data_IF_188501248688
#
_entry.id   IF_188501248688
#
_cell.length_a   1.000
_cell.length_b   1.000
_cell.length_c   1.000
_cell.angle_alpha   90.00
_cell.angle_beta   90.00
_cell.angle_gamma   90.00
#
_symmetry.space_group_name_H-M   'P 1'
#
loop_
_entity.id
_entity.type
_entity.pdbx_description
1 polymer ?
#
# COMPACT_ATOMS: atom_id res chain seq x y z
N UNK A 1 17.12 -15.92 -26.03
CA UNK A 1 18.51 -14.87 -25.45
C UNK A 1 16.94 -14.55 -24.73
N UNK A 2 17.59 -15.06 -23.41
CA UNK A 2 17.11 -13.98 -21.62
C UNK A 2 17.13 -12.60 -21.49
N UNK A 3 16.30 -11.71 -21.51
CA UNK A 3 16.05 -10.69 -20.92
C UNK A 3 17.15 -10.41 -19.79
N UNK A 4 18.44 -9.52 -20.10
CA UNK A 4 18.86 -9.39 -18.71
C UNK A 4 17.90 -8.35 -17.97
N UNK A 5 17.91 -8.93 -16.32
CA UNK A 5 17.21 -8.35 -15.37
C UNK A 5 18.26 -6.48 -15.16
N UNK A 6 18.44 -5.58 -16.16
CA UNK A 6 18.84 -4.56 -15.69
C UNK A 6 17.98 -3.34 -15.17
N UNK A 7 17.51 -3.56 -13.92
CA UNK A 7 16.98 -2.80 -13.49
C UNK A 7 18.06 -2.02 -12.33
N UNK A 8 19.19 -2.58 -12.71
CA UNK A 8 20.40 -1.90 -12.18
C UNK A 8 20.93 -0.26 -12.57
N UNK A 9 20.16 0.98 -12.60
CA UNK A 9 20.65 1.97 -12.57
C UNK A 9 20.23 3.01 -10.82
N UNK A 10 21.11 2.61 -10.66
CA UNK A 10 21.18 4.12 -8.94
C UNK A 10 20.07 4.00 -8.56
N UNK A 11 20.29 4.62 -6.66
CA UNK A 11 19.23 4.70 -6.38
C UNK A 11 18.21 5.92 -6.91
N UNK A 12 18.53 6.94 -7.67
CA UNK A 12 18.40 7.89 -8.57
C UNK A 12 17.11 7.38 -9.29
N UNK A 13 17.53 7.02 -10.82
CA UNK A 13 16.77 6.82 -12.01
C UNK A 13 15.65 4.96 -11.20
N UNK A 14 16.44 4.12 -10.86
CA UNK A 14 15.43 2.88 -10.64
C UNK A 14 14.42 3.36 -9.38
N UNK A 15 13.90 4.09 -9.00
CA UNK A 15 13.34 4.94 -7.71
C UNK A 15 12.49 5.50 -8.91
N UNK A 16 12.51 6.87 -9.84
CA UNK A 16 11.56 7.09 -10.95
C UNK A 16 11.14 6.37 -11.74
N UNK A 17 11.70 5.03 -12.32
CA UNK A 17 10.96 4.30 -13.03
C UNK A 17 10.08 3.40 -12.20
N UNK A 18 10.54 2.86 -10.96
CA UNK A 18 9.28 2.34 -10.13
C UNK A 18 8.30 3.36 -9.75
N UNK A 19 8.37 4.49 -9.35
CA UNK A 19 7.63 5.79 -8.84
C UNK A 19 6.79 5.85 -10.15
N UNK A 20 7.12 5.74 -11.74
CA UNK A 20 5.86 6.06 -12.81
C UNK A 20 5.49 4.82 -12.70
N UNK A 21 5.84 3.79 -12.93
CA UNK A 21 5.02 2.07 -13.01
C UNK A 21 3.96 2.05 -12.15
N UNK A 22 4.43 2.40 -10.84
CA UNK A 22 3.35 1.98 -9.73
C UNK A 22 2.07 2.85 -10.13
N UNK A 23 2.03 4.72 -10.53
CA UNK A 23 1.28 5.43 -10.94
C UNK A 23 0.48 4.88 -12.08
N UNK A 24 1.26 4.59 -13.27
CA UNK A 24 0.48 3.59 -14.24
C UNK A 24 -0.17 2.47 -13.73
N UNK A 25 0.23 1.43 -12.80
CA UNK A 25 -0.59 0.46 -11.98
C UNK A 25 -1.78 1.03 -11.36
N UNK A 26 -2.02 1.88 -10.55
CA UNK A 26 -2.83 2.34 -9.84
C UNK A 26 -4.09 3.18 -10.44
N UNK A 27 -3.49 3.70 -12.07
CA UNK A 27 -5.20 3.61 -12.98
C UNK A 27 -5.57 2.64 -13.73
N UNK A 28 -4.52 1.56 -13.76
CA UNK A 28 -5.60 0.21 -14.39
C UNK A 28 -6.26 -0.70 -13.07
N UNK A 29 -5.67 -0.33 -11.87
CA UNK A 29 -6.23 -0.97 -10.73
C UNK A 29 -7.19 -0.15 -10.02
N UNK A 30 -7.23 0.80 -10.81
CA UNK A 30 -8.42 1.72 -10.28
C UNK A 30 -9.92 0.99 -11.02
N UNK A 31 -9.67 0.08 -12.15
CA UNK A 31 -10.56 -0.73 -12.73
C UNK A 31 -10.75 -2.05 -12.63
N UNK A 32 -11.88 -2.62 -12.05
CA UNK A 32 -11.87 -4.46 -12.12
C UNK A 32 -11.12 -5.36 -13.09
N UNK A 33 -11.89 -4.77 -14.20
CA UNK A 33 -11.00 -5.40 -15.74
C UNK A 33 -9.86 -4.98 -15.43
N UNK A 34 -8.82 -4.67 -15.09
CA UNK A 34 -7.02 -4.15 -14.83
C UNK A 34 -6.67 -5.10 -14.22
N UNK A 35 -7.60 -5.88 -13.36
CA UNK A 35 -6.98 -6.94 -12.33
C UNK A 35 -5.85 -7.80 -12.91
N UNK A 36 -6.85 -8.61 -13.38
CA UNK A 36 -6.77 -10.32 -14.36
C UNK A 36 -5.64 -9.67 -15.31
N UNK A 37 -5.68 -8.39 -16.02
CA UNK A 37 -4.08 -8.24 -16.88
C UNK A 37 -3.15 -7.52 -16.70
N UNK A 38 -3.29 -6.86 -15.38
CA UNK A 38 -1.90 -6.85 -14.70
C UNK A 38 -1.19 -7.93 -14.17
N UNK A 39 -2.15 -8.83 -13.49
CA UNK A 39 -1.17 -10.01 -12.58
C UNK A 39 -0.98 -11.18 -14.08
N UNK A 40 -1.84 -10.74 -15.11
CA UNK A 40 -1.26 -11.89 -16.18
C UNK A 40 0.08 -11.04 -16.74
N UNK A 41 0.21 -9.98 -16.96
CA UNK A 41 1.72 -9.19 -17.16
C UNK A 41 3.00 -9.61 -16.41
N UNK A 42 2.71 -10.17 -15.11
CA UNK A 42 3.64 -10.17 -13.80
C UNK A 42 4.01 -9.17 -13.22
N UNK A 43 3.22 -7.83 -13.25
CA UNK A 43 3.25 -6.84 -12.29
C UNK A 43 2.58 -6.56 -11.29
N UNK A 44 1.36 -7.23 -10.98
CA UNK A 44 1.14 -7.73 -10.06
C UNK A 44 1.83 -8.17 -9.14
N UNK A 45 2.60 -9.32 -9.10
CA UNK A 45 3.78 -9.86 -8.49
C UNK A 45 5.21 -9.02 -8.07
N UNK A 46 5.25 -8.14 -9.27
CA UNK A 46 6.59 -7.58 -8.79
C UNK A 46 6.30 -6.12 -7.89
N UNK A 47 4.91 -5.83 -7.62
CA UNK A 47 3.94 -4.78 -6.83
C UNK A 47 4.20 -5.41 -5.64
N UNK A 48 3.27 -6.35 -5.39
CA UNK A 48 3.20 -6.79 -4.09
C UNK A 48 4.81 -7.18 -3.45
N UNK A 49 5.70 -7.28 -4.11
CA UNK A 49 7.41 -7.72 -3.61
C UNK A 49 7.49 -6.55 -3.25
N UNK A 50 7.50 -5.28 -3.81
CA UNK A 50 8.04 -4.19 -3.75
C UNK A 50 7.17 -3.79 -2.43
N UNK A 51 5.94 -3.82 -2.05
CA UNK A 51 5.30 -3.44 -1.15
C UNK A 51 5.68 -3.85 0.08
N UNK A 52 6.18 -5.31 0.12
CA UNK A 52 6.30 -5.92 1.21
C UNK A 52 8.18 -5.75 1.84
N UNK A 53 8.90 -5.36 0.82
CA UNK A 53 10.18 -4.58 0.89
C UNK A 53 10.35 -3.55 1.66
N UNK A 54 9.08 -2.60 1.00
CA UNK A 54 8.90 -1.07 1.96
C UNK A 54 8.54 -1.22 3.52
N UNK A 55 7.69 -2.32 3.33
CA UNK A 55 6.86 -2.84 4.60
C UNK A 55 7.90 -3.09 5.94
N UNK A 56 9.05 -3.91 5.03
CA UNK A 56 10.39 -4.21 6.39
C UNK A 56 10.98 -3.13 6.33
N UNK A 57 11.32 -2.15 5.61
CA UNK A 57 12.31 -1.00 5.58
C UNK A 57 11.48 -0.56 7.05
N UNK A 58 10.80 0.06 6.92
CA UNK A 58 9.57 0.71 7.44
C UNK A 58 9.23 0.29 9.03
N UNK A 59 9.50 -0.56 9.11
CA UNK A 59 9.42 -1.28 10.07
C UNK A 59 10.59 -1.16 11.18
N UNK A 60 11.74 -1.61 10.41
CA UNK A 60 13.28 -1.62 10.99
C UNK A 60 13.63 0.44 11.64
N UNK A 61 13.03 1.40 10.44
CA UNK A 61 12.91 2.50 10.89
C UNK A 61 12.16 3.13 12.08
N UNK A 62 11.10 2.17 12.82
CA UNK A 62 9.98 2.56 13.89
C UNK A 62 8.73 3.20 13.43
N UNK A 63 8.80 3.43 12.04
CA UNK A 63 7.31 3.25 11.06
C UNK A 63 6.93 5.31 11.76
N UNK A 64 7.39 6.10 12.30
CA UNK A 64 6.65 7.38 12.81
C UNK A 64 7.77 8.41 12.34
N UNK A 65 6.65 8.88 10.97
CA UNK A 65 7.48 10.11 10.38
C UNK A 65 6.85 10.93 10.98
N UNK A 66 7.10 12.20 11.51
CA UNK A 66 6.73 13.65 12.38
C UNK A 66 6.47 14.60 10.92
N UNK A 67 7.25 14.17 9.28
CA UNK A 67 6.88 14.64 8.41
C UNK A 67 7.91 13.97 7.18
N UNK A 68 7.70 14.45 5.99
CA UNK A 68 8.57 13.97 5.04
C UNK A 68 9.95 14.03 5.27
N UNK A 69 10.05 14.90 5.83
CA UNK A 69 11.68 15.07 5.95
C UNK A 69 12.21 14.70 7.08
N UNK A 70 11.90 13.62 8.10
CA UNK A 70 12.18 12.99 9.19
C UNK A 70 12.13 11.42 8.77
N UNK A 71 11.56 10.83 7.07
CA UNK A 71 12.06 9.41 6.90
C UNK A 71 13.58 9.33 6.34
N UNK A 72 14.32 8.46 7.42
CA UNK A 72 15.57 8.04 6.43
C UNK A 72 15.30 7.52 5.43
N UNK A 73 16.72 8.39 4.47
CA UNK A 73 16.78 7.89 2.88
C UNK A 73 15.69 9.16 2.39
N UNK A 74 15.41 10.15 3.13
CA UNK A 74 14.89 11.19 2.24
C UNK A 74 16.19 12.21 2.12
N UNK A 75 17.49 12.48 2.70
CA UNK A 75 18.52 13.27 2.76
C UNK A 75 19.20 12.77 1.34
N UNK A 76 19.07 11.39 0.75
CA UNK A 76 19.61 10.38 -0.30
C UNK A 76 18.60 9.74 -1.31
N UNK A 77 17.54 10.06 -1.10
CA UNK A 77 16.87 10.00 -2.37
C UNK A 77 15.53 10.78 -2.30
N UNK A 78 14.98 11.47 -2.64
CA UNK A 78 13.75 12.53 -3.20
C UNK A 78 12.76 11.39 -3.86
N UNK A 79 12.97 10.18 -4.12
CA UNK A 79 11.98 9.79 -5.11
C UNK A 79 11.33 8.64 -4.07
N UNK A 80 11.57 8.08 -2.68
CA UNK A 80 11.08 6.98 -2.16
C UNK A 80 9.51 7.48 -1.97
N UNK A 81 9.13 8.57 -1.19
CA UNK A 81 7.90 9.06 -0.90
C UNK A 81 6.95 8.77 -1.99
N UNK A 82 7.17 9.26 -3.50
CA UNK A 82 5.97 9.19 -4.48
C UNK A 82 6.10 7.90 -4.86
N UNK A 83 6.67 7.17 -4.80
CA UNK A 83 7.24 5.84 -4.83
C UNK A 83 6.43 4.87 -3.83
N UNK A 84 6.16 4.99 -2.97
CA UNK A 84 5.42 4.82 -1.72
C UNK A 84 4.11 4.40 -1.83
N UNK A 85 3.67 6.61 -1.88
CA UNK A 85 2.15 6.93 -2.41
C UNK A 85 1.58 6.21 -3.63
N UNK A 86 2.33 6.24 -4.63
CA UNK A 86 1.81 5.40 -5.82
C UNK A 86 1.57 3.75 -5.48
N UNK A 87 2.67 3.59 -4.50
CA UNK A 87 2.26 1.97 -4.18
C UNK A 87 0.98 1.75 -3.65
N UNK A 88 1.03 2.99 -2.54
CA UNK A 88 0.09 2.45 -1.34
C UNK A 88 -1.59 3.11 -2.41
N UNK A 89 -1.37 3.33 -2.75
CA UNK A 89 -2.89 4.13 -4.20
C UNK A 89 -3.18 3.06 -5.22
N UNK A 90 -2.29 1.94 -5.79
CA UNK A 90 -2.53 0.57 -6.37
C UNK A 90 -2.84 0.09 -5.51
N UNK A 91 -2.21 -0.06 -4.85
CA UNK A 91 -2.85 -1.46 -3.84
C UNK A 91 -4.65 -1.16 -3.67
N UNK A 92 -5.00 -0.17 -3.09
CA UNK A 92 -5.89 0.42 -2.67
C UNK A 92 -6.67 -0.07 -3.79
N UNK A 93 -6.55 0.73 -5.09
CA UNK A 93 -7.30 -0.11 -6.61
C UNK A 93 -7.63 -1.26 -6.00
N UNK A 94 -6.19 -1.99 -5.98
CA UNK A 94 -6.19 -3.56 -6.16
C UNK A 94 -7.53 -4.10 -5.31
N UNK A 95 -7.17 -3.65 -4.17
CA UNK A 95 -8.78 -3.98 -2.97
C UNK A 95 -9.80 -4.04 -3.21
N UNK A 96 -10.24 -2.95 -4.73
CA UNK A 96 -11.69 -2.78 -4.96
C UNK A 96 -12.15 -3.57 -5.92
N UNK A 97 -11.62 -5.26 -5.65
CA UNK A 97 -12.33 -6.28 -5.94
C UNK A 97 -12.38 -7.79 -5.35
N UNK A 98 -12.46 -8.77 -4.90
CA UNK A 98 -12.40 -9.77 -4.78
C UNK A 98 -10.90 -10.67 -4.86
N UNK A 99 -10.94 -10.99 -6.00
CA UNK A 99 -9.63 -10.86 -6.51
C UNK A 99 -8.31 -10.13 -5.86
N UNK A 100 -8.30 -9.00 -6.18
CA UNK A 100 -7.14 -8.56 -5.70
C UNK A 100 -7.51 -7.98 -3.88
N UNK A 101 -8.25 -8.67 -3.11
CA UNK A 101 -8.41 -8.66 -1.74
C UNK A 101 -7.74 -9.73 -1.37
N UNK A 102 -7.72 -10.93 -2.52
CA UNK A 102 -7.30 -11.84 -2.06
C UNK A 102 -5.73 -12.33 -2.19
N UNK A 103 -5.12 -11.77 -3.51
CA UNK A 103 -3.69 -11.27 -3.82
C UNK A 103 -3.11 -10.90 -2.90
N UNK A 104 -3.78 -9.43 -2.04
CA UNK A 104 -3.11 -8.88 -1.07
C UNK A 104 -2.55 -9.59 0.14
N UNK A 105 -3.66 -10.19 0.68
CA UNK A 105 -3.94 -11.43 1.73
C UNK A 105 -2.87 -12.10 1.75
N UNK A 106 -2.53 -12.75 0.15
CA UNK A 106 -1.22 -13.52 0.02
C UNK A 106 0.09 -13.28 1.00
N UNK A 107 0.24 -11.73 0.98
CA UNK A 107 1.70 -11.26 1.85
C UNK A 107 1.01 -10.34 3.06
N UNK A 108 1.70 -11.15 3.83
CA UNK A 108 0.91 -10.35 5.51
C UNK A 108 2.42 -9.33 5.75
N UNK A 109 3.52 -9.29 5.01
CA UNK A 109 4.23 -8.19 5.40
C UNK A 109 3.29 -6.62 4.40
N UNK A 110 2.88 -7.10 3.10
CA UNK A 110 2.30 -5.88 2.19
C UNK A 110 1.12 -5.37 3.06
N UNK A 111 0.46 -6.48 4.05
CA UNK A 111 -0.78 -6.29 4.81
C UNK A 111 -0.50 -5.42 5.98
N UNK A 112 0.44 -5.65 6.45
CA UNK A 112 1.01 -4.99 7.99
C UNK A 112 1.76 -3.67 6.96
N UNK A 113 2.16 -2.98 5.97
CA UNK A 113 2.36 -2.57 5.73
C UNK A 113 1.40 -1.43 5.18
N UNK A 114 0.08 -1.89 5.00
CA UNK A 114 -1.54 -0.94 5.15
C UNK A 114 -1.37 -0.31 5.80
N UNK A 115 -1.81 -1.09 6.87
CA UNK A 115 -1.65 -0.68 8.65
C UNK A 115 -1.05 0.14 9.05
N UNK A 116 0.39 0.13 8.55
CA UNK A 116 1.03 1.34 9.40
C UNK A 116 0.63 2.71 8.28
N UNK A 117 0.28 2.35 7.15
CA UNK A 117 -0.04 3.73 6.25
C UNK A 117 -1.47 3.90 6.91
N UNK A 118 -1.75 3.22 7.41
CA UNK A 118 -3.25 3.76 8.46
C UNK A 118 -2.55 5.05 9.29
N UNK A 119 -1.60 4.81 9.87
CA UNK A 119 -1.35 5.58 11.06
C UNK A 119 -0.46 6.81 10.43
N UNK A 120 0.08 6.87 9.42
CA UNK A 120 0.81 7.60 8.65
C UNK A 120 0.26 9.38 8.83
N UNK A 121 0.96 10.44 8.84
CA UNK A 121 1.13 11.83 9.11
C UNK A 121 1.04 11.97 7.56
N UNK A 122 0.98 11.52 6.57
CA UNK A 122 0.73 11.74 5.45
C UNK A 122 -0.50 11.52 4.73
N UNK A 123 -1.38 12.53 4.39
CA UNK A 123 -2.65 12.49 4.29
C UNK A 123 -2.95 11.25 2.87
N UNK A 124 -2.16 11.14 1.78
CA UNK A 124 -2.53 10.50 0.93
C UNK A 124 -2.26 9.01 1.07
N UNK A 125 -1.06 8.64 1.71
CA UNK A 125 -0.73 7.64 2.49
C UNK A 125 -1.82 6.64 3.83
N UNK A 126 -2.42 7.90 4.32
CA UNK A 126 -3.32 7.61 5.35
C UNK A 126 -4.52 7.02 4.69
N UNK A 127 -5.22 7.98 3.98
CA UNK A 127 -6.56 7.77 2.95
C UNK A 127 -6.14 6.14 2.00
N UNK A 128 -5.11 5.57 1.74
CA UNK A 128 -5.26 4.67 0.63
C UNK A 128 -4.78 3.44 1.46
N UNK A 129 -3.70 3.39 2.73
CA UNK A 129 -3.96 2.58 3.63
C UNK A 129 -5.50 2.00 4.21
N UNK A 130 -6.18 3.46 4.88
CA UNK A 130 -7.46 2.79 5.47
C UNK A 130 -8.33 2.73 4.50
N UNK A 131 -8.35 3.27 3.09
CA UNK A 131 -9.45 2.64 2.46
C UNK A 131 -9.21 1.06 1.63
N UNK A 132 -7.93 0.68 2.05
CA UNK A 132 -7.41 -0.57 1.47
C UNK A 132 -8.07 -1.79 2.87
N UNK A 133 -7.36 -1.06 3.82
CA UNK A 133 -7.87 -2.25 4.99
C UNK A 133 -9.43 -2.25 5.23
N UNK A 134 -9.88 -1.26 4.94
CA UNK A 134 -11.63 -0.89 5.24
C UNK A 134 -11.92 -1.87 3.98
N UNK A 135 -11.65 -2.16 2.73
CA UNK A 135 -12.32 -3.07 2.11
C UNK A 135 -12.11 -4.02 2.02
N UNK A 136 -10.77 -4.59 2.63
CA UNK A 136 -10.15 -5.89 2.98
C UNK A 136 -11.32 -6.09 4.41
N UNK A 137 -11.62 -5.73 4.95
CA UNK A 137 -12.87 -6.21 6.35
C UNK A 137 -14.11 -6.11 5.81
N UNK A 138 -14.47 -5.15 5.09
CA UNK A 138 -15.74 -5.11 4.49
C UNK A 138 -15.82 -6.25 3.44
N UNK A 139 -14.84 -6.90 2.85
CA UNK A 139 -15.30 -8.08 2.10
C UNK A 139 -15.83 -9.25 2.92
N UNK A 140 -15.22 -9.58 3.56
CA UNK A 140 -16.10 -10.63 4.56
C UNK A 140 -15.51 -10.75 5.66
N UNK A 141 -15.61 -11.99 6.60
CA UNK A 141 -15.76 -12.11 7.97
C UNK A 141 -13.94 -12.66 8.15
N UNK A 142 -13.39 -13.91 7.23
CA UNK A 142 -12.65 -14.40 7.07
C UNK A 142 -11.39 -12.99 6.62
N UNK A 143 -11.95 -12.59 6.06
CA UNK A 143 -10.77 -11.34 5.68
C UNK A 143 -10.43 -10.15 7.01
N UNK A 144 -11.67 -9.99 7.60
CA UNK A 144 -11.72 -8.93 8.85
C UNK A 144 -10.93 -9.72 9.94
N UNK A 145 -10.70 -11.37 10.06
CA UNK A 145 -10.01 -11.77 11.14
C UNK A 145 -8.39 -11.65 10.35
N UNK A 146 -7.99 -11.85 9.53
CA UNK A 146 -7.09 -11.78 8.50
C UNK A 146 -6.26 -10.31 9.14
N UNK A 147 -7.36 -9.44 9.20
CA UNK A 147 -6.94 -7.85 9.49
C UNK A 147 -6.58 -7.98 10.96
N UNK A 148 -7.44 -8.64 11.83
CA UNK A 148 -7.33 -8.29 12.80
C UNK A 148 -6.32 -9.45 14.04
N UNK A 149 -5.76 -10.32 13.09
CA UNK A 149 -4.56 -11.50 13.93
C UNK A 149 -3.46 -10.58 13.62
N UNK A 150 -3.24 -9.69 12.92
CA UNK A 150 -1.95 -8.94 12.79
C UNK A 150 -2.21 -7.45 13.42
N UNK A 151 -3.03 -7.30 14.53
CA UNK A 151 -3.42 -5.86 14.85
C UNK A 151 -4.21 -4.79 14.01
N UNK A 152 -4.57 -5.28 13.07
CA UNK A 152 -4.98 -3.99 11.94
C UNK A 152 -5.99 -3.17 12.80
N UNK A 153 -7.07 -3.93 13.78
CA UNK A 153 -8.04 -3.32 14.28
C UNK A 153 -7.63 -2.03 15.07
N UNK A 154 -6.91 -2.65 15.49
CA UNK A 154 -6.42 -1.09 16.13
C UNK A 154 -6.31 0.21 15.68
N UNK A 155 -5.36 -0.38 14.26
CA UNK A 155 -5.10 0.93 13.42
C UNK A 155 -6.30 1.92 12.58
N UNK A 156 -7.31 1.01 12.50
CA UNK A 156 -8.71 1.52 11.94
C UNK A 156 -9.18 2.31 12.94
N UNK A 157 -9.38 1.75 14.22
CA UNK A 157 -10.17 2.95 15.14
C UNK A 157 -9.30 3.84 15.39
N UNK A 158 -7.68 3.91 15.09
CA UNK A 158 -6.82 5.15 15.46
C UNK A 158 -7.09 6.35 14.47
N UNK A 159 -7.69 5.78 13.35
CA UNK A 159 -8.40 6.23 11.68
C UNK A 159 -9.61 6.99 12.03
N UNK A 160 -10.47 6.89 12.59
CA UNK A 160 -11.32 7.43 13.42
C UNK A 160 -11.10 8.88 13.69
N UNK A 161 -9.82 8.64 14.51
CA UNK A 161 -9.39 9.96 15.01
C UNK A 161 -8.69 11.16 13.75
N UNK A 162 -8.17 10.58 13.21
CA UNK A 162 -6.98 11.36 11.70
C UNK A 162 -7.82 12.96 10.80
N UNK A 163 -6.95 13.36 10.90
CA UNK A 163 -7.34 14.72 10.16
C UNK A 163 -7.94 14.85 8.85
N UNK A 164 -7.37 13.49 8.12
CA UNK A 164 -8.17 13.42 6.76
C UNK A 164 -9.48 13.04 6.72
N UNK A 165 -10.40 14.14 6.46
CA UNK A 165 -12.20 13.41 6.16
C UNK A 165 -12.39 11.95 5.49
N UNK A 166 -11.66 11.70 4.78
CA UNK A 166 -11.90 10.39 3.79
C UNK A 166 -11.56 9.36 4.57
N UNK A 167 -10.58 9.58 4.79
CA UNK A 167 -10.02 8.06 5.80
C UNK A 167 -10.70 7.80 7.05
N UNK A 168 -11.04 9.07 7.95
CA UNK A 168 -12.22 8.97 8.55
C UNK A 168 -13.58 7.91 8.07
N UNK A 169 -13.54 8.15 6.79
CA UNK A 169 -15.37 7.83 6.31
C UNK A 169 -14.91 6.01 6.44
N UNK A 170 -14.16 5.58 5.35
CA UNK A 170 -13.04 4.18 5.68
C UNK A 170 -13.21 3.46 7.01
N UNK A 171 -12.53 4.64 7.78
CA UNK A 171 -12.62 3.88 9.02
C UNK A 171 -14.21 3.59 9.70
N UNK A 172 -14.88 4.35 9.36
CA UNK A 172 -16.18 4.14 10.19
C UNK A 172 -17.07 3.18 9.36
N UNK A 173 -16.56 3.00 8.14
CA UNK A 173 -17.26 1.95 7.49
C UNK A 173 -16.97 0.74 7.95
N UNK A 174 -15.55 0.31 7.86
CA UNK A 174 -14.83 -0.30 8.25
C UNK A 174 -15.23 -1.35 9.88
N UNK A 175 -15.72 -0.02 10.86
CA UNK A 175 -16.06 -0.42 12.43
C UNK A 175 -17.63 -0.75 12.70
N UNK A 176 -17.96 -0.35 11.56
CA UNK A 176 -19.77 -0.98 11.69
C UNK A 176 -19.80 -2.40 11.11
N UNK A 177 -19.33 -3.09 10.29
CA UNK A 177 -19.07 -4.50 9.98
C UNK A 177 -18.90 -5.81 10.89
#
# INVERSE_FOLDING_TARGET
MQARNDWGSGPGDGAVGRAHAARVLQHLLSQPEGHASVKKAGALDALLARSAELAKESAEEGGTYPSLAAVPGNLNSLNSVEEERALAAALYGLTGSELGVQDVLVSEETLRGLMRWVLSQDPLLQRAGAGAVARIVCSGPSQATSVADLGGFAAVVASLACSDPQARCYAAAAVRK
#
